data_IF_166863795005
#
_entry.id   IF_166863795005
#
_cell.length_a   1.000
_cell.length_b   1.000
_cell.length_c   1.000
_cell.angle_alpha   90.00
_cell.angle_beta   90.00
_cell.angle_gamma   90.00
#
_symmetry.space_group_name_H-M   'P 1'
#
loop_
_entity.id
_entity.type
_entity.pdbx_description
1 polymer ?
#
# COMPACT_ATOMS: atom_id res chain seq x y z
N UNK A 1 -26.47 -23.48 -27.43
CA UNK A 1 -24.89 -22.60 -27.10
C UNK A 1 -24.38 -23.04 -26.19
N UNK A 2 -22.85 -23.57 -26.49
CA UNK A 2 -21.69 -23.66 -24.99
C UNK A 2 -21.83 -22.34 -24.07
N UNK A 3 -22.01 -22.66 -22.78
CA UNK A 3 -21.61 -21.76 -21.81
C UNK A 3 -20.09 -20.79 -22.02
N UNK A 4 -20.06 -19.68 -22.35
CA UNK A 4 -18.74 -19.18 -22.09
C UNK A 4 -18.22 -19.31 -20.81
N UNK A 5 -17.25 -20.29 -20.56
CA UNK A 5 -16.43 -20.26 -19.55
C UNK A 5 -15.81 -19.26 -19.14
N UNK A 6 -16.45 -18.43 -17.65
CA UNK A 6 -15.82 -17.17 -17.31
C UNK A 6 -14.41 -16.74 -17.98
N UNK A 7 -13.62 -15.87 -18.45
CA UNK A 7 -12.51 -15.84 -18.36
C UNK A 7 -11.81 -15.99 -17.13
N UNK A 8 -10.57 -16.29 -17.01
CA UNK A 8 -10.03 -16.04 -15.80
C UNK A 8 -9.77 -14.81 -15.39
N UNK A 9 -9.28 -13.89 -16.06
CA UNK A 9 -8.78 -12.21 -15.72
C UNK A 9 -10.29 -11.74 -14.82
N UNK A 10 -11.38 -12.41 -15.11
CA UNK A 10 -12.94 -11.91 -14.10
C UNK A 10 -13.11 -12.54 -12.68
N UNK A 11 -11.86 -13.58 -12.73
CA UNK A 11 -11.95 -14.37 -11.73
C UNK A 11 -10.80 -13.06 -10.29
N UNK A 12 -10.11 -12.74 -10.98
CA UNK A 12 -8.84 -12.13 -11.00
C UNK A 12 -9.04 -10.96 -10.80
N UNK A 13 -10.41 -10.27 -10.94
CA UNK A 13 -9.99 -9.06 -11.05
C UNK A 13 -11.53 -9.05 -9.45
N UNK A 14 -12.45 -10.25 -9.51
CA UNK A 14 -13.13 -10.36 -8.19
C UNK A 14 -12.62 -10.86 -7.11
N UNK A 15 -11.54 -11.21 -7.00
CA UNK A 15 -10.10 -11.63 -6.12
C UNK A 15 -9.76 -10.99 -5.16
N UNK A 16 -8.77 -9.73 -6.39
CA UNK A 16 -8.57 -8.41 -6.07
C UNK A 16 -9.23 -7.15 -5.56
N UNK A 17 -10.28 -7.28 -6.02
CA UNK A 17 -11.46 -6.36 -5.55
C UNK A 17 -12.02 -6.95 -3.98
N UNK A 18 -12.23 -7.99 -3.82
CA UNK A 18 -12.88 -8.37 -2.60
C UNK A 18 -11.25 -8.27 -1.45
N UNK A 19 -10.15 -8.95 -1.84
CA UNK A 19 -9.21 -8.43 -0.72
C UNK A 19 -8.62 -6.63 -0.29
N UNK A 20 -8.83 -5.92 -1.51
CA UNK A 20 -9.49 -4.57 -1.33
C UNK A 20 -10.36 -4.03 -0.08
N UNK A 21 -11.34 -4.57 -0.66
CA UNK A 21 -12.84 -4.48 -0.03
C UNK A 21 -12.30 -4.91 1.49
N UNK A 22 -12.08 -6.17 1.74
CA UNK A 22 -11.49 -6.86 2.92
C UNK A 22 -10.55 -5.76 4.11
N UNK A 23 -9.67 -5.36 2.99
CA UNK A 23 -8.67 -4.72 3.77
C UNK A 23 -8.97 -3.26 4.40
N UNK A 24 -10.20 -2.70 3.68
CA UNK A 24 -11.13 -1.39 3.71
C UNK A 24 -11.80 -1.42 5.32
N UNK A 25 -12.62 -3.04 5.55
CA UNK A 25 -13.16 -3.40 6.32
C UNK A 25 -12.37 -3.19 7.79
N UNK A 26 -10.92 -3.98 7.34
CA UNK A 26 -10.39 -3.55 8.74
C UNK A 26 -9.62 -2.33 9.03
N UNK A 27 -9.71 -1.33 8.61
CA UNK A 27 -9.31 -0.33 8.57
C UNK A 27 -10.48 0.28 9.57
N UNK A 28 -11.58 -0.20 8.98
CA UNK A 28 -12.62 0.86 9.79
C UNK A 28 -12.70 0.30 11.00
N UNK A 29 -12.70 -1.00 10.98
CA UNK A 29 -12.49 -1.26 12.64
C UNK A 29 -11.53 -0.70 13.52
N UNK A 30 -10.46 -0.50 12.53
CA UNK A 30 -9.25 -0.33 13.78
C UNK A 30 -8.05 -1.10 13.52
N UNK A 31 -8.65 -2.48 13.34
CA UNK A 31 -7.56 -3.54 13.00
C UNK A 31 -6.43 -3.68 11.66
N UNK A 32 -6.38 -2.55 10.71
CA UNK A 32 -5.52 -2.47 10.14
C UNK A 32 -5.07 -1.37 10.25
N UNK A 33 -3.58 -0.88 9.89
CA UNK A 33 -3.68 0.98 9.31
C UNK A 33 -3.43 1.20 8.01
N UNK A 34 -3.24 2.24 7.88
CA UNK A 34 -3.82 2.80 6.27
C UNK A 34 -1.93 2.72 5.71
N UNK A 35 -2.00 1.96 4.67
CA UNK A 35 -0.48 2.21 3.61
C UNK A 35 -0.61 3.28 2.68
N UNK A 36 -1.68 3.04 1.67
CA UNK A 36 -1.35 4.18 0.76
C UNK A 36 -2.24 5.16 1.14
N UNK A 37 -2.35 6.43 0.36
CA UNK A 37 -2.79 7.66 0.58
C UNK A 37 -4.69 7.43 0.34
N UNK A 38 -4.89 6.44 -0.71
CA UNK A 38 -6.93 6.33 -0.72
C UNK A 38 -6.85 5.68 0.50
N UNK A 39 -6.19 4.95 1.10
CA UNK A 39 -6.35 4.06 2.35
C UNK A 39 -7.01 4.94 3.51
N UNK A 40 -5.78 6.20 3.68
CA UNK A 40 -6.04 6.97 4.97
C UNK A 40 -7.21 7.83 4.41
N UNK A 41 -7.45 8.03 3.04
CA UNK A 41 -8.47 8.94 2.50
C UNK A 41 -9.76 8.63 3.06
N UNK A 42 -10.19 7.23 2.55
CA UNK A 42 -11.13 5.92 3.44
C UNK A 42 -11.32 6.44 4.78
N UNK A 43 -10.37 6.38 5.40
CA UNK A 43 -10.31 6.02 6.75
C UNK A 43 -10.73 7.55 7.51
N UNK A 44 -10.32 8.84 6.97
CA UNK A 44 -11.00 9.67 7.06
C UNK A 44 -12.46 10.01 7.16
N UNK A 45 -13.07 9.60 5.65
CA UNK A 45 -14.35 9.95 5.94
C UNK A 45 -14.57 9.10 7.13
N UNK A 46 -14.67 7.71 7.28
CA UNK A 46 -15.25 6.88 8.25
C UNK A 46 -14.54 7.51 9.88
N UNK A 47 -13.63 8.19 9.88
CA UNK A 47 -13.63 9.00 11.14
C UNK A 47 -14.41 10.40 11.23
N UNK A 48 -14.40 11.03 9.96
CA UNK A 48 -15.92 11.66 10.19
C UNK A 48 -17.18 11.10 10.15
N UNK A 49 -17.44 10.05 10.30
CA UNK A 49 -18.96 9.35 10.89
C UNK A 49 -19.79 9.51 9.46
N UNK A 50 -19.10 9.68 8.53
CA UNK A 50 -19.77 9.24 6.71
C UNK A 50 -19.43 7.60 6.76
N UNK A 51 -20.43 7.25 5.74
CA UNK A 51 -20.93 6.29 4.88
C UNK A 51 -19.82 6.07 3.69
N UNK A 52 -19.09 5.69 3.71
CA UNK A 52 -18.06 6.02 2.55
C UNK A 52 -18.33 4.84 1.57
N UNK A 53 -18.93 4.71 0.49
CA UNK A 53 -18.77 3.43 -0.37
C UNK A 53 -17.61 2.70 -0.60
N UNK A 54 -17.40 1.49 -0.43
CA UNK A 54 -16.10 0.91 -0.47
C UNK A 54 -15.57 0.98 -1.47
N UNK A 55 -16.32 0.41 -3.00
CA UNK A 55 -16.17 0.88 -4.42
C UNK A 55 -15.25 2.22 -4.61
N UNK A 56 -15.28 3.27 -4.05
CA UNK A 56 -15.21 4.35 -4.67
C UNK A 56 -13.55 4.40 -4.09
N UNK A 57 -13.19 3.34 -3.03
CA UNK A 57 -12.01 2.91 -2.81
C UNK A 57 -10.95 1.78 -3.00
N UNK A 58 -11.88 1.44 -4.13
CA UNK A 58 -10.77 0.04 -4.81
C UNK A 58 -10.89 0.44 -6.35
N UNK A 59 -9.64 -0.39 -6.36
CA UNK A 59 -9.02 0.53 -7.59
C UNK A 59 -8.52 -1.10 -8.62
N UNK A 60 -8.51 -1.11 -9.42
CA UNK A 60 -8.13 -2.10 -10.98
C UNK A 60 -6.59 -2.27 -10.71
N UNK A 61 -6.40 -3.80 -10.69
CA UNK A 61 -5.44 -4.59 -10.25
C UNK A 61 -3.92 -3.79 -10.55
N UNK A 62 -4.31 -3.50 -12.05
CA UNK A 62 -2.76 -2.43 -12.58
C UNK A 62 -2.69 -1.40 -11.57
N UNK A 63 -3.51 -0.91 -10.78
CA UNK A 63 -2.87 0.40 -10.22
C UNK A 63 -2.60 0.38 -8.69
N UNK A 64 -3.40 -0.81 -8.52
CA UNK A 64 -3.04 -1.34 -7.16
C UNK A 64 -1.45 -1.94 -7.52
N UNK A 65 -1.41 -2.70 -8.10
CA UNK A 65 0.06 -2.97 -8.53
C UNK A 65 1.00 -1.56 -8.53
N UNK A 66 0.91 -0.48 -9.48
CA UNK A 66 1.43 0.36 -9.24
C UNK A 66 1.50 1.20 -7.83
N UNK A 67 0.63 1.36 -7.31
CA UNK A 67 0.45 1.49 -5.41
C UNK A 67 1.42 0.83 -4.71
N UNK A 68 1.32 -0.12 -4.73
CA UNK A 68 2.44 -1.12 -3.69
C UNK A 68 4.08 -1.05 -4.30
N UNK A 69 3.77 -1.24 -5.92
CA UNK A 69 5.35 -0.93 -5.79
C UNK A 69 5.61 0.17 -5.62
N UNK A 70 5.30 1.55 -5.80
CA UNK A 70 6.01 2.69 -5.38
C UNK A 70 6.20 2.64 -3.92
N UNK A 71 4.86 2.19 -2.93
CA UNK A 71 5.65 1.87 -1.65
C UNK A 71 6.32 0.90 -1.33
N UNK A 72 7.00 -0.07 -2.19
CA UNK A 72 8.41 -0.64 -2.07
C UNK A 72 9.43 -0.11 -1.91
N UNK A 73 9.17 0.65 -3.18
CA UNK A 73 10.47 1.70 -3.26
C UNK A 73 10.64 2.65 -2.02
N UNK A 74 9.76 2.77 -1.54
CA UNK A 74 9.58 4.22 -0.65
C UNK A 74 10.31 3.77 0.37
N UNK A 75 9.69 2.43 0.89
CA UNK A 75 10.82 1.80 2.11
C UNK A 75 11.76 1.58 2.13
N UNK A 76 12.42 0.83 0.71
CA UNK A 76 13.58 0.23 0.22
C UNK A 76 14.56 1.65 0.06
N UNK A 77 13.62 3.12 -0.57
CA UNK A 77 15.18 4.69 -0.16
C UNK A 77 15.26 4.65 1.05
N UNK A 78 14.02 4.62 1.91
CA UNK A 78 14.21 5.11 3.86
C UNK A 78 15.56 3.94 3.93
N UNK A 79 15.39 2.65 4.31
CA UNK A 79 16.04 1.68 4.86
C UNK A 79 17.50 2.04 3.89
N UNK A 80 17.52 2.33 3.00
CA UNK A 80 18.95 2.62 2.25
C UNK A 80 19.78 4.06 2.84
N UNK A 81 18.49 4.87 3.12
CA UNK A 81 19.00 6.16 3.51
C UNK A 81 19.39 6.12 5.23
N UNK A 82 18.98 5.41 6.01
CA UNK A 82 19.02 4.83 7.57
C UNK A 82 20.66 4.38 7.67
N UNK A 83 20.47 2.99 6.62
CA UNK A 83 22.12 2.48 6.65
C UNK A 83 23.14 3.80 6.38
N UNK A 84 23.04 4.59 5.95
CA UNK A 84 24.21 5.64 4.92
C UNK A 84 24.36 6.48 6.17
N UNK A 85 23.55 6.66 6.94
CA UNK A 85 23.47 7.70 8.53
C UNK A 85 24.17 6.62 9.34
N UNK A 86 24.16 5.22 9.60
CA UNK A 86 25.09 5.13 10.85
C UNK A 86 26.63 4.53 10.42
N UNK A 87 26.87 5.31 9.11
CA UNK A 87 28.38 5.11 8.56
C UNK A 87 29.58 5.72 9.33
N UNK A 88 29.92 5.09 11.07
CA UNK A 88 30.76 5.67 11.63
C UNK A 88 31.81 6.47 10.61
N UNK A 89 31.70 8.04 11.14
CA UNK A 89 32.85 8.80 10.82
C UNK A 89 34.28 8.42 10.70
N UNK A 90 34.73 8.91 9.38
CA UNK A 90 36.33 8.02 8.94
C UNK A 90 36.99 8.53 10.46
N UNK A 91 37.50 8.09 11.02
CA UNK A 91 38.53 8.82 12.19
C UNK A 91 39.84 9.49 11.91
N UNK A 92 39.36 11.06 12.04
CA UNK A 92 40.55 11.90 11.49
C UNK A 92 41.81 11.33 11.84
N UNK A 93 42.34 10.83 10.89
CA UNK A 93 44.06 10.15 11.28
C UNK A 93 44.76 11.33 10.46
N UNK A 94 44.46 12.53 11.97
CA UNK A 94 45.57 13.88 11.24
C UNK A 94 47.20 13.17 12.11
N UNK A 95 47.97 13.23 11.18
CA UNK A 95 49.43 12.75 11.21
C UNK A 95 49.95 14.03 12.68
N UNK A 96 50.19 13.37 13.48
CA UNK A 96 51.29 14.22 14.49
C UNK A 96 52.08 14.66 13.88
N UNK A 97 52.82 16.15 13.77
CA UNK A 97 53.86 16.29 13.20
C UNK A 97 54.42 17.25 14.17
#
# INVERSE_FOLDING_TARGET
MRPRRPSSARHDDAFVYTLQRHRLELIASGEAEPLTERERLFLRQVKARRRPAYADYIVPGPLLRAETGALRRAREAREASARSTDAPEPEDLSPAF
#
